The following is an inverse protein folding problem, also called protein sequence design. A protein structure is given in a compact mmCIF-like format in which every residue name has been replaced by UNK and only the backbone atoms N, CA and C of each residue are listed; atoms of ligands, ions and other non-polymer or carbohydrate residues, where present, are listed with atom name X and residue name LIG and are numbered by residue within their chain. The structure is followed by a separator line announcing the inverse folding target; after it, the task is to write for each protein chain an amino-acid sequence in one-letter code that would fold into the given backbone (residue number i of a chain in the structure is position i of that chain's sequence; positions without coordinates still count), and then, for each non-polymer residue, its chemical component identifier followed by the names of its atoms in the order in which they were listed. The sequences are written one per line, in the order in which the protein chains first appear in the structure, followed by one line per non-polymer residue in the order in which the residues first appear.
data_IF_903661859043
#
_entry.id   IF_903661859043
#
_cell.length_a   1.000
_cell.length_b   1.000
_cell.length_c   1.000
_cell.angle_alpha   90.00
_cell.angle_beta   90.00
_cell.angle_gamma   90.00
#
_symmetry.space_group_name_H-M   'P 1'
#
loop_
_entity.id
_entity.type
_entity.pdbx_description
1 polymer ?
#
# COMPACT_ATOMS: atom_id res chain seq x y z
N UNK A 1 -65.59 -6.91 42.59
CA UNK A 1 -65.70 -5.81 43.82
C UNK A 1 -65.31 -4.41 43.81
N UNK A 2 -66.00 -3.68 43.63
CA UNK A 2 -65.52 -2.18 43.53
C UNK A 2 -64.56 -1.57 43.16
N UNK A 3 -65.23 -0.64 41.69
CA UNK A 3 -65.67 0.84 42.17
C UNK A 3 -65.17 1.88 42.29
N UNK A 4 -64.78 2.64 41.18
CA UNK A 4 -65.15 4.17 41.66
C UNK A 4 -63.83 5.14 42.16
N UNK A 5 -63.60 6.24 41.57
CA UNK A 5 -64.31 7.37 40.88
C UNK A 5 -63.78 8.33 39.64
N UNK A 6 -64.59 8.95 38.92
CA UNK A 6 -64.38 10.28 38.11
C UNK A 6 -63.82 11.01 39.32
N UNK A 7 -62.70 12.49 38.65
CA UNK A 7 -62.62 13.36 38.69
C UNK A 7 -62.66 14.12 37.59
N UNK A 8 -63.47 14.96 36.93
CA UNK A 8 -63.72 15.74 36.35
C UNK A 8 -63.16 17.41 36.59
N UNK A 9 -61.42 17.71 36.10
CA UNK A 9 -61.69 19.40 36.43
C UNK A 9 -60.73 19.85 34.57
N UNK A 10 -61.82 20.49 34.20
CA UNK A 10 -61.95 21.58 33.12
C UNK A 10 -61.70 22.92 33.76
N UNK A 11 -60.01 23.80 32.51
CA UNK A 11 -59.54 24.82 33.22
C UNK A 11 -59.22 25.62 32.10
N UNK A 12 -59.95 26.10 31.30
CA UNK A 12 -59.32 27.55 30.77
C UNK A 12 -58.45 27.32 29.82
N UNK A 13 -58.13 27.43 28.24
CA UNK A 13 -58.14 28.52 27.06
C UNK A 13 -57.19 29.68 27.66
N UNK A 14 -55.77 29.89 27.18
CA UNK A 14 -55.01 30.37 26.92
C UNK A 14 -54.42 30.52 25.80
N UNK A 15 -54.86 31.43 25.04
CA UNK A 15 -53.56 31.73 23.41
C UNK A 15 -52.50 32.70 23.55
N UNK A 16 -51.63 32.18 23.41
CA UNK A 16 -50.31 32.61 23.21
C UNK A 16 -49.83 32.22 21.94
N UNK A 17 -49.85 33.18 21.13
CA UNK A 17 -49.07 32.84 19.86
C UNK A 17 -47.42 33.47 20.19
N UNK A 18 -46.90 32.86 20.13
CA UNK A 18 -45.48 32.11 19.66
C UNK A 18 -45.10 31.97 18.69
N UNK A 19 -44.07 33.42 18.06
CA UNK A 19 -43.52 33.49 16.67
C UNK A 19 -42.96 32.47 16.44
N UNK A 20 -42.51 31.15 15.72
CA UNK A 20 -41.52 29.93 15.24
C UNK A 20 -40.57 30.97 14.57
N UNK A 21 -39.30 31.71 14.93
CA UNK A 21 -38.29 31.51 14.69
C UNK A 21 -37.70 30.10 14.47
N UNK A 22 -38.02 29.42 13.28
CA UNK A 22 -37.44 28.42 12.19
C UNK A 22 -35.59 28.80 12.38
N UNK A 23 -35.17 28.42 13.69
CA UNK A 23 -33.41 27.94 13.25
C UNK A 23 -33.32 26.56 12.22
N UNK A 24 -33.28 27.10 10.97
CA UNK A 24 -32.41 25.61 10.37
C UNK A 24 -31.11 25.43 11.35
N UNK A 25 -30.84 24.72 11.87
CA UNK A 25 -29.75 24.04 12.06
C UNK A 25 -29.22 22.88 10.88
N UNK A 26 -28.45 24.02 9.91
CA UNK A 26 -27.76 23.38 9.17
C UNK A 26 -26.13 22.37 9.88
N UNK A 27 -26.46 21.23 10.21
CA UNK A 27 -25.58 20.66 10.96
C UNK A 27 -24.63 20.41 9.99
N UNK A 28 -23.73 20.99 10.37
CA UNK A 28 -22.44 20.98 9.10
C UNK A 28 -22.39 19.25 9.27
N UNK A 29 -22.50 18.66 7.76
CA UNK A 29 -21.74 17.57 7.06
C UNK A 29 -20.08 17.35 7.69
N UNK A 30 -19.71 16.67 8.84
CA UNK A 30 -18.23 15.96 8.31
C UNK A 30 -17.87 16.12 7.35
N UNK A 31 -16.97 17.15 6.86
CA UNK A 31 -15.77 17.17 5.99
C UNK A 31 -14.99 16.00 6.22
N UNK A 32 -14.81 15.18 6.05
CA UNK A 32 -13.79 13.63 5.76
C UNK A 32 -12.89 15.06 4.82
N UNK A 33 -11.61 15.63 5.89
CA UNK A 33 -10.66 16.21 5.35
C UNK A 33 -9.71 14.66 4.88
N UNK A 34 -9.85 14.57 3.90
CA UNK A 34 -8.67 13.16 2.98
C UNK A 34 -7.20 14.21 3.13
N UNK A 35 -6.84 13.52 4.59
CA UNK A 35 -5.59 13.68 4.60
C UNK A 35 -4.29 12.99 3.84
N UNK A 36 -4.39 14.23 2.42
CA UNK A 36 -3.32 13.51 1.38
C UNK A 36 -1.97 13.30 1.75
N UNK A 37 -1.86 12.62 2.07
CA UNK A 37 -0.49 11.81 2.76
C UNK A 37 0.57 12.04 1.18
N UNK A 38 1.41 12.90 1.37
CA UNK A 38 2.22 13.45 0.44
C UNK A 38 3.72 12.44 0.03
N UNK A 39 3.60 11.75 -0.80
CA UNK A 39 4.65 10.71 -1.02
C UNK A 39 5.80 11.62 -1.51
N UNK A 40 6.98 10.60 -0.59
CA UNK A 40 8.82 11.39 -1.29
C UNK A 40 8.69 11.57 -2.95
N UNK A 41 8.35 9.91 -3.32
CA UNK A 41 8.24 10.06 -4.76
C UNK A 41 6.90 9.21 -5.09
N UNK A 42 5.69 9.32 -5.79
CA UNK A 42 4.76 9.44 -5.76
C UNK A 42 4.69 7.91 -7.04
N UNK A 43 5.58 7.96 -7.64
CA UNK A 43 6.02 6.80 -8.63
C UNK A 43 6.39 5.88 -8.32
N UNK A 44 6.41 5.53 -7.16
CA UNK A 44 7.02 4.39 -6.30
C UNK A 44 5.61 3.63 -5.62
N UNK A 45 5.21 4.53 -5.27
CA UNK A 45 3.14 4.01 -4.27
C UNK A 45 2.49 3.33 -5.45
N UNK A 46 2.04 2.22 -4.76
CA UNK A 46 0.88 1.33 -5.77
C UNK A 46 -0.22 2.00 -5.90
N UNK A 47 -0.46 1.32 -6.78
CA UNK A 47 -1.87 2.29 -7.48
C UNK A 47 -2.69 1.02 -7.07
N UNK A 48 -3.88 1.38 -7.36
CA UNK A 48 -5.45 0.62 -6.59
C UNK A 48 -5.61 0.58 -8.38
N UNK A 49 -6.01 -0.73 -8.58
CA UNK A 49 -6.35 -1.08 -9.88
C UNK A 49 -7.68 -1.31 -10.34
N UNK A 50 -8.19 -1.31 -11.10
CA UNK A 50 -9.43 -1.30 -11.68
C UNK A 50 -9.74 -1.34 -12.92
N UNK A 51 -10.46 -2.64 -13.77
CA UNK A 51 -10.36 -3.45 -12.88
C UNK A 51 -9.23 -3.92 -12.78
N UNK A 52 -9.21 -4.83 -11.37
CA UNK A 52 -8.23 -6.21 -11.18
C UNK A 52 -8.48 -7.32 -12.56
N UNK A 53 -6.92 -7.56 -12.80
CA UNK A 53 -6.88 -8.53 -13.44
C UNK A 53 -5.17 -8.68 -13.61
N UNK A 54 -4.95 -10.03 -14.30
CA UNK A 54 -3.46 -10.18 -15.10
C UNK A 54 -2.64 -8.78 -15.64
N UNK A 55 -3.27 -8.07 -16.62
CA UNK A 55 -2.63 -7.19 -17.64
C UNK A 55 -2.58 -5.51 -16.81
N UNK A 56 -3.89 -5.78 -15.75
CA UNK A 56 -3.20 -4.25 -15.01
C UNK A 56 -2.45 -4.57 -13.77
N UNK A 57 -2.53 -6.09 -13.33
CA UNK A 57 -1.50 -6.68 -12.16
C UNK A 57 0.26 -6.69 -12.60
N UNK A 58 -0.09 -7.17 -13.75
CA UNK A 58 1.52 -7.14 -14.68
C UNK A 58 1.74 -5.89 -14.85
N UNK A 59 1.10 -4.68 -15.66
CA UNK A 59 1.46 -3.45 -15.27
C UNK A 59 1.95 -2.51 -14.55
N UNK A 60 1.38 -2.77 -13.10
CA UNK A 60 1.53 -1.64 -12.08
C UNK A 60 2.60 -2.23 -11.86
N UNK A 61 2.80 -3.86 -11.61
CA UNK A 61 4.27 -4.48 -11.50
C UNK A 61 5.39 -3.76 -12.07
N UNK A 62 4.90 -4.10 -13.21
CA UNK A 62 6.14 -3.90 -14.10
C UNK A 62 6.68 -2.30 -14.26
N UNK A 63 5.54 -1.42 -13.70
CA UNK A 63 5.74 0.16 -13.31
C UNK A 63 6.28 0.26 -12.37
N UNK A 64 6.50 -0.35 -11.06
CA UNK A 64 6.89 -0.58 -9.96
C UNK A 64 8.64 -0.60 -10.13
N UNK A 65 8.86 -1.81 -10.68
CA UNK A 65 10.32 -2.30 -11.34
C UNK A 65 10.84 -1.52 -11.63
N UNK A 66 10.27 -0.62 -12.80
CA UNK A 66 11.18 0.49 -14.03
C UNK A 66 11.08 1.28 -13.22
N UNK A 67 10.51 2.26 -12.18
CA UNK A 67 10.28 3.29 -10.90
C UNK A 67 11.67 2.90 -10.16
N UNK A 68 11.56 1.45 -9.51
CA UNK A 68 13.03 1.66 -8.50
C UNK A 68 14.25 1.43 -9.42
N UNK A 69 14.37 0.75 -10.59
CA UNK A 69 15.28 0.29 -11.50
C UNK A 69 16.18 2.14 -11.67
N UNK A 70 15.33 3.16 -12.24
CA UNK A 70 15.81 4.47 -12.28
C UNK A 70 16.45 5.06 -11.12
N UNK A 71 15.74 4.62 -9.94
CA UNK A 71 17.11 4.97 -8.82
C UNK A 71 18.35 4.13 -8.49
N UNK A 72 18.52 2.84 -8.80
CA UNK A 72 19.68 2.66 -9.19
C UNK A 72 20.62 2.81 -10.57
N UNK A 73 21.75 3.14 -10.32
CA UNK A 73 22.83 4.03 -10.79
C UNK A 73 23.58 2.96 -12.02
N UNK A 74 22.87 3.68 -13.12
CA UNK A 74 23.31 2.44 -14.48
C UNK A 74 24.75 1.94 -14.58
N UNK A 75 25.37 3.38 -14.32
CA UNK A 75 26.92 2.79 -14.31
C UNK A 75 27.52 1.70 -13.61
N UNK A 76 26.44 1.51 -12.77
CA UNK A 76 27.21 0.69 -11.69
C UNK A 76 26.65 -0.89 -11.90
N UNK A 77 25.72 -1.00 -12.84
CA UNK A 77 25.17 -2.37 -13.44
C UNK A 77 25.38 -2.72 -14.28
N UNK A 78 25.95 -4.08 -14.28
CA UNK A 78 27.09 -5.06 -15.25
C UNK A 78 25.79 -5.77 -15.83
N UNK A 79 24.97 -6.34 -15.53
CA UNK A 79 23.87 -7.31 -15.98
C UNK A 79 22.76 -7.24 -15.31
N UNK A 80 21.37 -7.58 -16.31
CA UNK A 80 20.04 -7.74 -15.53
C UNK A 80 19.32 -8.63 -16.56
N UNK A 81 18.65 -9.41 -15.27
CA UNK A 81 18.00 -10.55 -15.11
C UNK A 81 16.52 -10.55 -14.78
N UNK A 82 15.72 -10.92 -15.82
CA UNK A 82 14.06 -10.45 -15.24
C UNK A 82 13.96 -11.47 -15.52
N UNK A 83 13.38 -12.51 -14.75
CA UNK A 83 12.50 -13.48 -14.39
C UNK A 83 10.72 -13.11 -13.78
N UNK A 84 10.05 -12.44 -14.21
CA UNK A 84 8.84 -12.21 -13.99
C UNK A 84 7.64 -12.85 -14.33
N UNK A 85 6.60 -13.50 -13.96
CA UNK A 85 5.99 -14.58 -14.04
C UNK A 85 4.56 -14.15 -13.77
N UNK A 86 3.25 -15.10 -14.10
CA UNK A 86 1.94 -15.08 -13.14
C UNK A 86 2.79 -16.34 -12.05
N UNK A 87 1.70 -16.58 -10.96
CA UNK A 87 2.70 -17.33 -10.03
C UNK A 87 0.56 -18.13 -9.76
N UNK A 88 0.63 -19.36 -10.06
CA UNK A 88 -0.98 -19.66 -9.15
C UNK A 88 -0.54 -20.02 -7.49
N UNK A 89 -1.34 -19.73 -7.01
CA UNK A 89 -1.30 -19.86 -5.54
C UNK A 89 -1.70 -21.10 -5.18
N UNK A 90 -1.21 -21.97 -3.84
CA UNK A 90 -1.34 -23.45 -3.67
C UNK A 90 -2.50 -24.06 -3.77
N UNK A 91 -3.87 -23.16 -3.70
CA UNK A 91 -5.31 -23.80 -4.00
C UNK A 91 -5.37 -23.86 -4.93
N UNK A 92 -5.01 -23.72 -6.30
CA UNK A 92 -4.97 -23.74 -7.76
C UNK A 92 -6.70 -22.55 -8.09
N UNK A 93 -6.97 -22.09 -6.98
CA UNK A 93 -7.79 -21.01 -7.19
C UNK A 93 -7.37 -19.27 -6.97
N UNK A 94 -6.46 -19.11 -6.94
CA UNK A 94 -6.39 -17.54 -6.97
C UNK A 94 -4.81 -17.40 -8.25
N UNK A 95 -4.04 -16.81 -8.34
CA UNK A 95 -3.14 -16.53 -9.07
C UNK A 95 -2.68 -14.93 -8.68
N UNK A 96 -1.23 -14.65 -8.31
CA UNK A 96 -0.68 -13.43 -8.41
C UNK A 96 0.48 -13.33 -9.48
N UNK A 97 0.71 -12.03 -9.80
CA UNK A 97 1.95 -11.39 -10.63
C UNK A 97 3.40 -11.42 -9.73
N UNK A 98 4.56 -11.93 -10.31
CA UNK A 98 5.63 -11.31 -9.57
C UNK A 98 6.30 -10.44 -10.56
N UNK A 99 6.66 -9.99 -10.30
CA UNK A 99 8.03 -8.87 -10.88
C UNK A 99 9.33 -9.05 -9.81
N UNK A 100 10.33 -9.77 -10.62
CA UNK A 100 11.37 -10.21 -10.17
C UNK A 100 12.61 -10.25 -11.22
N UNK A 101 13.65 -9.12 -10.89
CA UNK A 101 14.68 -8.48 -11.73
C UNK A 101 16.20 -8.49 -10.58
N UNK A 102 17.03 -9.36 -11.22
CA UNK A 102 18.12 -9.70 -10.54
C UNK A 102 19.56 -8.60 -11.22
N UNK A 103 19.73 -7.37 -10.73
CA UNK A 103 21.14 -6.52 -11.01
C UNK A 103 22.31 -7.73 -10.75
N UNK A 104 23.11 -7.31 -11.48
CA UNK A 104 24.59 -8.24 -11.14
C UNK A 104 25.01 -6.23 -11.01
N UNK A 105 25.64 -6.27 -10.09
CA UNK A 105 26.57 -5.18 -9.67
C UNK A 105 27.70 -4.77 -10.10
N UNK A 106 28.53 -3.68 -10.33
CA UNK A 106 29.64 -3.70 -10.09
C UNK A 106 30.49 -3.96 -8.79
N UNK A 107 31.83 -4.92 -8.16
CA UNK A 107 32.40 -5.07 -7.49
C UNK A 107 32.70 -4.23 -6.52
N UNK A 108 32.48 -2.81 -6.49
CA UNK A 108 32.79 -1.62 -5.87
C UNK A 108 31.25 -0.90 -4.93
N UNK A 109 30.06 -1.65 -5.93
CA UNK A 109 29.00 -1.32 -5.36
C UNK A 109 28.69 -2.41 -3.96
N UNK A 110 28.65 -1.68 -2.65
CA UNK A 110 27.79 -2.73 -1.69
C UNK A 110 26.18 -2.60 -1.69
N UNK A 111 26.08 -4.06 -1.95
CA UNK A 111 24.43 -4.21 -2.51
C UNK A 111 23.67 -4.36 -1.37
N UNK A 112 24.04 -4.41 -0.11
CA UNK A 112 23.29 -4.13 1.35
C UNK A 112 22.87 -2.97 1.44
N UNK A 113 23.95 -1.90 1.66
CA UNK A 113 23.84 -0.71 1.67
C UNK A 113 22.81 -0.02 0.64
N UNK A 114 22.62 -0.51 -0.53
CA UNK A 114 22.12 0.01 -1.81
C UNK A 114 20.22 -0.66 -1.04
N UNK A 115 20.79 -1.85 -0.93
CA UNK A 115 19.35 -2.18 -0.46
C UNK A 115 18.36 -1.92 0.26
N UNK A 116 19.31 -1.49 1.44
CA UNK A 116 18.96 -0.47 2.84
C UNK A 116 18.52 1.02 2.42
N UNK A 117 18.76 1.60 1.38
CA UNK A 117 18.93 2.52 0.52
C UNK A 117 17.02 3.02 -0.27
N UNK A 118 17.22 1.83 -0.93
CA UNK A 118 15.88 1.99 -1.41
C UNK A 118 14.50 1.48 -0.77
N UNK A 119 14.88 0.39 0.67
CA UNK A 119 13.99 0.25 1.43
C UNK A 119 13.83 1.48 2.09
N UNK A 120 14.44 2.35 2.73
CA UNK A 120 14.37 3.74 3.39
C UNK A 120 13.60 4.47 2.20
N UNK A 121 13.82 4.45 0.97
CA UNK A 121 13.07 5.41 -0.12
C UNK A 121 11.74 5.05 -0.81
N UNK A 122 11.43 3.87 -0.23
CA UNK A 122 10.31 3.32 -0.35
C UNK A 122 9.26 3.19 0.58
N UNK A 123 9.71 3.27 2.12
CA UNK A 123 9.49 3.57 2.93
C UNK A 123 8.37 4.86 3.15
N UNK A 124 9.23 6.48 2.47
CA UNK A 124 8.74 7.19 2.36
C UNK A 124 7.76 7.95 1.19
N UNK A 125 7.90 6.41 0.44
CA UNK A 125 6.79 6.55 -0.89
C UNK A 125 5.59 5.80 -0.75
N UNK A 126 4.74 5.78 0.15
CA UNK A 126 3.56 4.37 0.25
C UNK A 126 4.17 3.21 0.77
N UNK A 127 4.77 2.56 0.82
CA UNK A 127 5.18 1.21 1.50
C UNK A 127 5.40 0.89 3.47
N UNK A 128 4.94 0.14 3.68
CA UNK A 128 5.00 -0.11 5.03
C UNK A 128 6.06 -1.25 5.77
N UNK A 129 7.24 -0.70 5.66
CA UNK A 129 8.35 -1.81 6.49
C UNK A 129 7.48 -3.09 6.85
N UNK A 130 7.31 -3.96 6.84
CA UNK A 130 7.15 -5.31 7.48
C UNK A 130 8.66 -5.89 7.99
N UNK A 131 9.93 -5.80 8.13
CA UNK A 131 11.40 -6.55 8.55
C UNK A 131 12.20 -6.38 7.77
N UNK A 132 13.47 -6.51 8.62
CA UNK A 132 14.65 -6.44 7.58
C UNK A 132 15.70 -7.77 8.07
N UNK A 133 15.76 -8.54 7.65
CA UNK A 133 17.02 -9.76 8.35
C UNK A 133 18.47 -9.00 7.46
N UNK A 134 19.17 -10.06 8.08
CA UNK A 134 20.56 -9.94 7.38
C UNK A 134 20.85 -11.65 7.87
N UNK A 135 21.42 -12.12 7.11
CA UNK A 135 21.97 -13.21 7.59
C UNK A 135 22.99 -13.99 6.13
N UNK A 136 24.11 -14.55 6.49
CA UNK A 136 25.08 -15.14 5.44
C UNK A 136 25.48 -14.02 4.67
N UNK A 137 25.38 -12.78 4.74
CA UNK A 137 25.61 -11.95 3.90
C UNK A 137 24.52 -11.61 2.99
N UNK A 138 23.65 -11.65 2.96
CA UNK A 138 22.06 -11.32 2.54
C UNK A 138 20.86 -10.31 3.03
N UNK A 139 21.35 -9.35 3.00
CA UNK A 139 20.35 -8.31 3.23
C UNK A 139 18.56 -8.58 2.57
N UNK A 140 17.94 -8.35 3.20
CA UNK A 140 16.47 -8.44 2.72
C UNK A 140 15.68 -7.60 3.62
N UNK A 141 15.10 -5.90 3.04
CA UNK A 141 13.87 -5.32 3.33
C UNK A 141 12.85 -5.81 3.12
N UNK A 142 11.82 -6.32 3.38
CA UNK A 142 10.37 -6.73 2.88
C UNK A 142 9.55 -5.96 3.58
N UNK A 143 8.49 -5.17 2.37
CA UNK A 143 7.76 -4.21 2.65
C UNK A 143 6.62 -4.50 2.19
N UNK A 144 5.78 -3.70 2.72
CA UNK A 144 3.95 -4.00 2.05
C UNK A 144 3.26 -2.66 1.40
N UNK A 145 2.32 -2.64 0.51
CA UNK A 145 2.07 -1.21 0.62
C UNK A 145 0.77 -1.61 -0.52
N UNK A 146 -0.11 -0.72 -0.76
CA UNK A 146 -1.66 -0.95 -1.77
C UNK A 146 -2.69 -0.40 -0.75
N UNK A 147 -3.87 -1.37 -0.40
CA UNK A 147 -5.11 -1.66 0.22
C UNK A 147 -5.46 -2.66 0.49
N UNK A 148 -6.57 -2.63 1.62
CA UNK A 148 -6.44 -4.46 2.47
C UNK A 148 -6.81 -5.21 1.40
N UNK A 149 -8.02 -4.97 0.42
CA UNK A 149 -8.45 -5.43 -0.64
C UNK A 149 -7.46 -5.91 -2.04
N UNK A 150 -6.42 -5.20 -2.00
CA UNK A 150 -5.51 -4.90 -2.85
C UNK A 150 -3.82 -5.07 -2.74
N UNK A 151 -3.72 -5.42 -1.55
CA UNK A 151 -2.26 -5.70 -0.92
C UNK A 151 -1.06 -6.08 -2.07
N UNK A 152 0.27 -5.23 -1.60
CA UNK A 152 1.53 -5.74 -2.66
C UNK A 152 2.27 -5.61 -1.66
N UNK A 153 3.26 -6.88 -2.38
CA UNK A 153 4.34 -7.19 -1.14
C UNK A 153 5.55 -6.77 -1.96
N UNK A 154 6.43 -6.35 -1.93
CA UNK A 154 8.04 -5.81 -2.58
C UNK A 154 9.17 -6.69 -1.03
N UNK A 155 10.24 -7.06 -1.70
CA UNK A 155 11.25 -7.63 -1.32
C UNK A 155 12.56 -6.80 -2.03
N UNK A 156 13.28 -6.65 -1.53
CA UNK A 156 14.52 -5.63 -1.59
C UNK A 156 15.48 -5.80 -1.25
N UNK A 157 16.27 -6.68 -1.76
CA UNK A 157 17.48 -7.87 -1.14
C UNK A 157 19.22 -7.62 -1.78
N UNK A 158 20.07 -7.61 -1.20
CA UNK A 158 21.13 -7.11 -1.55
C UNK A 158 22.25 -8.43 -0.78
N UNK A 159 22.73 -8.80 -1.80
CA UNK A 159 23.94 -9.85 -1.10
C UNK A 159 25.28 -9.71 -1.99
N UNK A 160 26.23 -10.16 -1.12
CA UNK A 160 27.44 -9.63 -0.94
C UNK A 160 28.35 -9.93 -2.03
N UNK A 161 27.83 -11.78 -2.26
CA UNK A 161 28.54 -12.48 -2.79
C UNK A 161 27.53 -13.87 -3.79
N UNK A 162 27.24 -13.88 -5.04
CA UNK A 162 26.79 -14.73 -5.73
C UNK A 162 27.61 -14.84 -6.67
N UNK A 163 28.67 -15.81 -6.41
CA UNK A 163 29.50 -16.58 -7.31
C UNK A 163 30.80 -15.41 -7.46
N UNK A 164 31.06 -14.56 -6.35
CA UNK A 164 31.98 -13.74 -6.18
C UNK A 164 31.52 -12.11 -7.08
N UNK A 165 30.53 -12.17 -7.19
CA UNK A 165 29.31 -10.86 -7.67
C UNK A 165 28.64 -9.99 -6.96
N UNK A 166 28.46 -9.45 -6.25
CA UNK A 166 27.48 -8.22 -5.85
C UNK A 166 26.26 -8.32 -6.34
N UNK A 167 24.83 -8.60 -6.10
CA UNK A 167 24.02 -8.58 -6.71
C UNK A 167 22.98 -7.76 -5.99
N UNK A 168 21.92 -7.50 -6.25
CA UNK A 168 20.64 -7.05 -5.84
C UNK A 168 19.68 -7.26 -6.27
N UNK A 169 18.83 -8.13 -6.12
CA UNK A 169 17.26 -8.57 -6.44
C UNK A 169 15.93 -7.88 -6.00
N UNK A 170 14.99 -7.46 -6.74
CA UNK A 170 13.87 -6.92 -6.07
C UNK A 170 12.94 -7.97 -7.07
N UNK A 171 11.68 -8.03 -5.33
CA UNK A 171 10.30 -8.67 -6.02
C UNK A 171 9.94 -8.19 -5.48
N UNK A 172 8.51 -8.12 -6.72
CA UNK A 172 6.91 -7.60 -5.99
C UNK A 172 5.86 -8.18 -6.57
N UNK A 173 5.61 -8.18 -5.93
CA UNK A 173 4.06 -9.68 -6.06
C UNK A 173 2.54 -8.78 -5.50
N UNK A 174 1.99 -9.32 -6.33
CA UNK A 174 0.77 -7.91 -6.94
C UNK A 174 -0.34 -8.83 -5.86
N UNK A 175 -1.54 -7.76 -6.33
CA UNK A 175 -2.72 -8.79 -5.26
C UNK A 175 -3.30 -10.53 -5.84
N UNK A 176 -4.13 -11.32 -5.36
CA UNK A 176 -4.73 -11.80 -5.98
C UNK A 176 -5.79 -11.83 -7.01
N UNK A 177 -5.59 -12.75 -8.01
CA UNK A 177 -6.29 -12.34 -9.46
C UNK A 177 -7.36 -13.26 -9.39
#
# INVERSE_FOLDING_TARGET
MLSSRIAHATVALSLAALALTACTSTTPTPTVEQTQTTYLNPELAPRALEPLSEATATGEATRLADALAALIDASTVVAVTDESQLVAADDDIAAYYVAFRTYTLDPSVDPQTLAEALGAVLAQSGWTEHGTSNEDGVLIVALAGGTDEQPWFMFVQGETAVEGQPALSIQIAGPDL
#
